data_IF_394211358854
#
_entry.id   IF_394211358854
#
_cell.length_a   1.000
_cell.length_b   1.000
_cell.length_c   1.000
_cell.angle_alpha   90.00
_cell.angle_beta   90.00
_cell.angle_gamma   90.00
#
_symmetry.space_group_name_H-M   'P 1'
#
loop_
_entity.id
_entity.type
_entity.pdbx_description
1 polymer ?
#
# COMPACT_ATOMS: atom_id res chain seq x y z
N UNK A 1 0.66 18.49 -4.85
CA UNK A 1 -0.78 18.29 -6.44
C UNK A 1 -0.30 16.96 -6.14
N UNK A 2 0.47 16.07 -6.25
CA UNK A 2 1.05 14.31 -6.61
C UNK A 2 0.11 13.87 -5.12
N UNK A 3 0.39 14.12 -3.80
CA UNK A 3 0.33 12.89 -2.48
C UNK A 3 -1.53 13.11 -2.77
N UNK A 4 -2.32 13.64 -2.79
CA UNK A 4 -3.80 13.73 -2.85
C UNK A 4 -4.46 12.60 -3.99
N UNK A 5 -3.54 12.26 -4.91
CA UNK A 5 -4.18 11.44 -6.02
C UNK A 5 -3.29 9.82 -5.68
N UNK A 6 -2.26 9.90 -5.50
CA UNK A 6 -1.99 8.58 -4.53
C UNK A 6 -3.03 8.28 -3.14
N UNK A 7 -3.11 9.29 -2.11
CA UNK A 7 -4.22 8.57 -1.36
C UNK A 7 -5.70 8.62 -1.82
N UNK A 8 -6.08 9.16 -2.48
CA UNK A 8 -7.33 8.33 -3.23
C UNK A 8 -7.48 7.61 -3.77
N UNK A 9 -6.24 7.00 -5.00
CA UNK A 9 -5.83 6.12 -5.29
C UNK A 9 -5.58 4.58 -4.98
N UNK A 10 -4.76 4.97 -3.37
CA UNK A 10 -4.88 3.70 -2.43
C UNK A 10 -6.05 3.56 -1.36
N UNK A 11 -6.92 4.88 -1.28
CA UNK A 11 -8.35 4.47 -0.74
C UNK A 11 -9.34 3.81 -1.86
N UNK A 12 -9.06 3.91 -3.15
CA UNK A 12 -10.09 3.39 -3.84
C UNK A 12 -9.87 1.71 -4.22
N UNK A 13 -8.03 1.30 -3.86
CA UNK A 13 -7.56 0.37 -3.82
C UNK A 13 -8.14 -0.59 -2.41
N UNK A 14 -8.75 0.28 -1.15
CA UNK A 14 -9.29 -0.35 -0.15
C UNK A 14 -7.89 -0.33 0.60
N UNK A 15 -6.81 0.36 0.41
CA UNK A 15 -5.83 1.10 1.60
C UNK A 15 -6.38 1.70 2.71
N UNK A 16 -7.82 1.33 3.60
CA UNK A 16 -8.30 2.43 4.33
C UNK A 16 -8.14 1.78 5.76
N UNK A 17 -7.83 2.49 6.89
CA UNK A 17 -6.98 1.88 8.22
C UNK A 17 -8.83 1.16 8.76
N UNK A 18 -8.36 0.22 9.19
CA UNK A 18 -8.76 -1.08 9.59
C UNK A 18 -9.29 -1.90 9.04
N UNK A 19 -8.95 -1.80 7.33
CA UNK A 19 -8.89 -3.21 6.61
C UNK A 19 -7.47 -4.09 6.59
N UNK A 20 -7.38 -5.02 6.19
CA UNK A 20 -6.71 -5.98 6.77
C UNK A 20 -5.91 -6.08 5.53
N UNK A 21 -4.54 -6.00 5.59
CA UNK A 21 -3.71 -5.93 4.71
C UNK A 21 -2.63 -7.29 5.16
N UNK A 22 -2.00 -7.60 3.56
CA UNK A 22 -1.20 -9.02 3.59
C UNK A 22 -0.13 -8.91 3.05
N UNK A 23 1.18 -9.13 3.51
CA UNK A 23 2.38 -8.71 2.44
C UNK A 23 2.84 -10.34 1.74
N UNK A 24 2.78 -10.00 0.71
CA UNK A 24 3.10 -11.42 -0.47
C UNK A 24 4.29 -11.82 -0.58
N UNK A 25 5.09 -10.00 -0.61
CA UNK A 25 6.30 -10.45 -0.54
C UNK A 25 7.36 -9.36 -0.52
N UNK A 26 8.08 -9.14 -0.27
CA UNK A 26 9.35 -8.26 0.11
C UNK A 26 10.71 -7.94 -0.69
N UNK A 27 10.97 -7.07 -0.84
CA UNK A 27 11.95 -7.36 -2.06
C UNK A 27 13.15 -6.18 -1.63
N UNK A 28 14.33 -6.14 -1.66
CA UNK A 28 14.81 -4.61 -1.19
C UNK A 28 14.19 -3.50 -0.29
N UNK A 29 13.50 -3.75 0.22
CA UNK A 29 12.25 -2.62 1.02
C UNK A 29 11.63 -2.47 0.11
N UNK A 30 11.30 -2.62 -1.19
CA UNK A 30 10.08 -2.44 -1.58
C UNK A 30 8.89 -3.77 -1.39
N UNK A 31 7.93 -3.34 -1.01
CA UNK A 31 6.47 -4.17 -0.46
C UNK A 31 5.86 -4.74 -1.87
N UNK A 32 5.56 -5.74 -1.98
CA UNK A 32 3.84 -6.61 -2.61
C UNK A 32 3.03 -6.89 -1.28
N UNK A 33 1.64 -5.76 -1.10
CA UNK A 33 1.17 -5.89 -0.56
C UNK A 33 -0.33 -6.51 -1.50
N UNK A 34 -1.18 -7.46 -0.43
CA UNK A 34 -2.42 -7.86 -1.18
C UNK A 34 -3.86 -6.93 -0.25
N UNK A 35 -4.32 -6.64 -1.09
CA UNK A 35 -5.66 -5.98 -0.63
C UNK A 35 -6.84 -6.41 -1.41
N UNK A 36 -7.67 -7.15 -1.16
CA UNK A 36 -9.17 -7.32 -1.50
C UNK A 36 -8.62 -7.55 -2.75
N UNK A 37 -7.75 -9.18 -2.86
CA UNK A 37 -6.45 -10.00 -4.10
C UNK A 37 -6.67 -8.92 -4.99
N UNK A 38 -6.15 -7.77 -4.83
CA UNK A 38 -5.34 -6.59 -5.56
C UNK A 38 -3.59 -6.62 -4.79
N UNK A 39 -2.60 -6.61 -5.89
CA UNK A 39 -1.87 -6.93 -5.94
C UNK A 39 -0.98 -5.82 -5.86
N UNK A 40 -0.23 -5.15 -5.29
CA UNK A 40 0.05 -3.39 -4.89
C UNK A 40 1.48 -3.49 -4.68
N UNK A 41 2.34 -2.62 -6.08
CA UNK A 41 3.62 -2.72 -5.35
C UNK A 41 3.70 -0.69 -4.54
N UNK A 42 4.28 -1.33 -3.36
CA UNK A 42 4.65 0.16 -2.63
C UNK A 42 6.22 0.03 -2.35
N UNK A 43 6.80 1.07 -2.88
CA UNK A 43 8.27 1.45 -2.40
C UNK A 43 8.73 1.66 -1.11
N UNK A 44 9.93 1.20 -0.71
CA UNK A 44 10.09 1.78 0.78
C UNK A 44 9.77 2.96 1.03
N UNK A 45 9.80 3.84 0.56
CA UNK A 45 9.52 5.01 0.94
C UNK A 45 8.47 5.47 1.60
N UNK A 46 7.48 4.85 0.75
CA UNK A 46 5.68 4.46 1.68
C UNK A 46 5.40 4.05 2.23
N UNK A 47 6.54 2.28 2.05
CA UNK A 47 5.83 1.25 3.12
C UNK A 47 6.56 2.03 4.59
N UNK A 48 7.40 2.95 4.91
CA UNK A 48 7.64 3.65 6.20
C UNK A 48 7.02 4.70 6.38
N UNK A 49 6.10 4.80 5.72
CA UNK A 49 4.79 6.16 6.13
C UNK A 49 3.70 5.44 6.39
N UNK A 50 3.40 3.95 6.31
CA UNK A 50 2.14 3.37 6.84
C UNK A 50 2.81 2.85 8.12
N UNK A 51 1.82 3.32 8.73
CA UNK A 51 2.28 2.45 10.48
C UNK A 51 0.98 1.57 10.07
N UNK A 52 1.22 0.17 10.43
CA UNK A 52 0.13 -1.21 11.37
C UNK A 52 -0.25 -0.99 12.30
#
# INVERSE_FOLDING_TARGET
TGKTEIKQFLEKLGFVPGETVSVVCENFGNLIVNIKESRVAISREMALKIVV
#
